data_IF_574665180489
#
_entry.id   IF_574665180489
#
_cell.length_a   1.000
_cell.length_b   1.000
_cell.length_c   1.000
_cell.angle_alpha   90.00
_cell.angle_beta   90.00
_cell.angle_gamma   90.00
#
_symmetry.space_group_name_H-M   'P 1'
#
loop_
_entity.id
_entity.type
_entity.pdbx_description
1 polymer ?
#
# COMPACT_ATOMS: atom_id res chain seq x y z
N UNK A 1 -18.75 1.24 4.36
CA UNK A 1 -19.10 -0.44 4.47
C UNK A 1 -19.29 -0.76 5.56
N UNK A 2 -18.34 -0.74 6.51
CA UNK A 2 -18.55 -1.54 8.30
C UNK A 2 -19.88 -0.91 8.80
N UNK A 3 -20.03 0.52 9.19
CA UNK A 3 -21.52 0.95 9.14
C UNK A 3 -22.91 0.74 9.15
N UNK A 4 -22.74 -0.21 7.80
CA UNK A 4 -23.97 -0.55 7.08
C UNK A 4 -24.28 -1.71 7.86
N UNK A 5 -23.10 -2.53 7.45
CA UNK A 5 -22.95 -3.99 8.21
C UNK A 5 -23.25 -4.02 9.76
N UNK A 6 -22.68 -2.92 10.10
CA UNK A 6 -23.31 -2.85 11.64
C UNK A 6 -24.76 -2.50 11.90
N UNK A 7 -25.28 -1.57 10.88
CA UNK A 7 -26.56 -1.35 11.07
C UNK A 7 -27.86 -2.86 10.96
N UNK A 8 -27.09 -3.48 10.07
CA UNK A 8 -28.11 -4.58 9.41
C UNK A 8 -27.87 -5.59 10.98
N UNK A 9 -26.71 -5.65 11.63
CA UNK A 9 -26.67 -6.75 12.49
C UNK A 9 -27.67 -6.27 14.12
N UNK A 10 -27.50 -4.96 13.95
CA UNK A 10 -28.90 -4.51 15.11
C UNK A 10 -30.03 -4.32 14.79
N UNK A 11 -30.48 -5.15 13.70
CA UNK A 11 -31.74 -5.00 12.69
C UNK A 11 -32.58 -3.88 12.80
N UNK A 12 -31.63 -2.76 12.10
CA UNK A 12 -32.28 -1.57 11.84
C UNK A 12 -32.72 -2.12 10.15
N UNK A 13 -33.53 -1.02 9.90
CA UNK A 13 -34.41 -0.65 8.52
C UNK A 13 -33.50 -0.41 7.67
N UNK A 14 -32.59 -1.56 6.63
CA UNK A 14 -31.27 -0.94 5.73
C UNK A 14 -31.87 -1.10 4.53
N UNK A 15 -33.33 -1.50 4.66
CA UNK A 15 -33.58 -1.66 2.74
C UNK A 15 -33.41 -0.70 1.72
N UNK A 16 -34.07 0.61 2.60
CA UNK A 16 -33.68 1.90 1.38
C UNK A 16 -32.37 2.30 1.42
N UNK A 17 -31.63 1.73 2.00
CA UNK A 17 -29.99 1.98 1.88
C UNK A 17 -28.71 0.78 1.41
N UNK A 18 -29.58 -0.25 1.16
CA UNK A 18 -28.59 -1.44 0.34
C UNK A 18 -27.69 -0.94 -0.56
N UNK A 19 -27.67 -0.21 -1.54
CA UNK A 19 -27.01 0.49 -2.50
C UNK A 19 -25.57 0.80 -1.80
N UNK A 20 -25.75 1.37 -0.51
CA UNK A 20 -24.56 2.12 0.04
C UNK A 20 -23.20 1.61 0.31
N UNK A 21 -23.02 0.12 0.05
CA UNK A 21 -21.84 -0.58 0.04
C UNK A 21 -21.54 -1.08 -0.69
N UNK A 22 -22.39 -0.93 -1.87
CA UNK A 22 -22.13 -1.48 -3.75
C UNK A 22 -21.58 0.02 -3.69
N UNK A 23 -22.11 0.89 -3.90
CA UNK A 23 -21.61 2.36 -4.22
C UNK A 23 -20.25 2.73 -3.61
N UNK A 24 -20.05 2.43 -2.27
CA UNK A 24 -18.78 2.66 -1.53
C UNK A 24 -17.69 1.81 -2.20
N UNK A 25 -17.63 0.39 -2.75
CA UNK A 25 -16.79 -0.57 -2.92
C UNK A 25 -15.90 0.29 -4.50
N UNK A 26 -17.43 0.35 -5.40
CA UNK A 26 -17.27 0.85 -6.69
C UNK A 26 -16.12 1.90 -6.33
N UNK A 27 -16.51 3.15 -5.68
CA UNK A 27 -15.65 4.27 -5.35
C UNK A 27 -14.00 3.91 -4.43
N UNK A 28 -14.00 2.83 -4.03
CA UNK A 28 -12.87 2.32 -2.96
C UNK A 28 -12.10 1.51 -4.59
N UNK A 29 -12.50 0.87 -5.51
CA UNK A 29 -11.95 -0.27 -6.47
C UNK A 29 -11.29 1.19 -7.76
N UNK A 30 -12.00 2.27 -7.71
CA UNK A 30 -11.64 3.26 -8.78
C UNK A 30 -10.01 3.90 -8.16
N UNK A 31 -10.33 4.26 -6.65
CA UNK A 31 -9.38 5.18 -5.95
C UNK A 31 -7.77 4.14 -5.62
N UNK A 32 -8.13 2.82 -5.78
CA UNK A 32 -7.26 1.71 -5.80
C UNK A 32 -6.77 1.89 -6.90
N UNK A 33 -6.96 2.03 -8.16
CA UNK A 33 -6.59 1.45 -9.60
C UNK A 33 -5.94 2.76 -9.68
N UNK A 34 -6.44 3.84 -9.72
CA UNK A 34 -5.42 5.50 -9.93
C UNK A 34 -4.21 5.22 -9.07
N UNK A 35 -4.06 5.17 -7.60
CA UNK A 35 -3.79 5.28 -6.68
C UNK A 35 -2.49 4.07 -6.21
N UNK A 36 -2.84 3.33 -5.33
CA UNK A 36 -2.51 1.93 -4.60
C UNK A 36 -2.27 1.02 -5.76
N UNK A 37 -2.88 0.76 -6.62
CA UNK A 37 -2.78 0.22 -7.86
C UNK A 37 -1.20 0.10 -8.60
N UNK A 38 -1.04 1.12 -9.42
CA UNK A 38 0.25 0.95 -10.08
C UNK A 38 1.13 1.96 -9.03
N UNK A 39 1.24 2.44 -8.12
CA UNK A 39 2.05 3.76 -7.51
C UNK A 39 2.99 2.82 -7.15
N UNK A 40 3.12 1.98 -5.75
CA UNK A 40 3.83 0.59 -5.31
C UNK A 40 5.08 -0.32 -6.67
N UNK A 41 4.13 -0.55 -7.23
CA UNK A 41 4.99 -0.70 -8.36
C UNK A 41 5.67 0.02 -9.55
N UNK A 42 5.53 1.27 -9.66
CA UNK A 42 6.24 2.07 -10.27
C UNK A 42 7.62 2.47 -9.66
N UNK A 43 7.32 2.84 -8.22
CA UNK A 43 8.34 3.14 -7.07
C UNK A 43 9.45 2.26 -6.48
N UNK A 44 8.92 0.64 -6.92
CA UNK A 44 9.88 -0.16 -7.01
C UNK A 44 10.73 -0.09 -7.95
N UNK A 45 9.87 0.05 -9.27
CA UNK A 45 11.31 0.82 -10.27
C UNK A 45 12.20 2.19 -10.20
N UNK A 46 11.87 3.13 -9.79
CA UNK A 46 12.50 4.13 -9.00
C UNK A 46 13.42 4.27 -7.97
N UNK A 47 13.17 3.62 -6.82
CA UNK A 47 14.09 3.17 -5.78
C UNK A 47 14.86 2.46 -5.37
N UNK A 48 14.94 1.62 -6.44
CA UNK A 48 16.25 0.32 -6.41
C UNK A 48 17.48 0.47 -7.52
N UNK A 49 18.39 0.72 -6.97
CA UNK A 49 19.71 0.75 -8.11
C UNK A 49 19.58 -0.75 -8.65
N UNK A 50 20.41 -0.81 -10.41
CA UNK A 50 19.76 -1.78 -11.41
C UNK A 50 20.65 -2.81 -10.59
N UNK A 51 21.46 -2.92 -9.92
CA UNK A 51 22.39 -4.30 -9.30
C UNK A 51 21.79 -4.94 -8.21
N UNK A 52 20.86 -4.18 -6.90
CA UNK A 52 19.68 -5.07 -6.79
C UNK A 52 18.60 -5.16 -6.99
N UNK A 53 18.26 -4.32 -7.64
CA UNK A 53 16.88 -4.41 -8.15
C UNK A 53 16.22 -5.14 -8.49
N UNK A 54 16.63 -6.64 -8.77
CA UNK A 54 15.83 -8.05 -9.34
C UNK A 54 15.93 -8.80 -7.92
N UNK A 55 16.74 -8.97 -6.82
CA UNK A 55 16.75 -9.08 -5.78
C UNK A 55 15.66 -8.57 -4.94
N UNK A 56 15.49 -7.36 -4.83
CA UNK A 56 14.93 -6.39 -3.74
C UNK A 56 13.61 -6.79 -4.72
N UNK A 57 13.20 -6.36 -5.78
CA UNK A 57 11.72 -6.70 -6.63
C UNK A 57 11.26 -7.77 -6.26
N UNK A 58 12.46 -9.05 -5.94
CA UNK A 58 11.76 -10.34 -5.80
C UNK A 58 11.16 -10.38 -4.29
N UNK A 59 11.69 -9.77 -3.57
CA UNK A 59 11.49 -9.88 -1.86
C UNK A 59 10.05 -9.15 -2.06
N UNK A 60 10.65 -7.66 -2.64
CA UNK A 60 8.75 -7.21 -2.23
C UNK A 60 7.72 -8.07 -3.22
N UNK A 61 7.83 -8.15 -3.91
CA UNK A 61 6.85 -9.53 -4.36
C UNK A 61 6.30 -10.47 -3.83
N UNK A 62 7.43 -11.36 -3.54
CA UNK A 62 7.28 -12.70 -2.44
C UNK A 62 6.58 -11.95 -1.06
N UNK A 63 7.00 -10.71 -0.56
CA UNK A 63 6.22 -10.09 0.83
C UNK A 63 4.55 -9.59 0.58
N UNK A 64 4.39 -8.87 -0.70
CA UNK A 64 3.11 -8.51 -0.96
C UNK A 64 2.33 -10.06 -1.15
N UNK A 65 2.57 -11.02 -2.21
CA UNK A 65 1.99 -12.38 -2.23
C UNK A 65 1.92 -12.81 -0.75
N UNK A 66 2.54 -13.40 0.14
CA UNK A 66 2.53 -13.25 1.34
C UNK A 66 2.10 -12.90 1.96
N UNK A 67 1.42 -11.91 1.90
CA UNK A 67 -0.19 -10.92 2.79
C UNK A 67 -1.45 -11.09 2.34
N UNK A 68 -1.04 -10.63 1.14
CA UNK A 68 -2.45 -11.37 0.11
C UNK A 68 -2.90 -12.83 0.39
N UNK A 69 -1.77 -13.81 0.12
CA UNK A 69 -2.44 -14.90 0.67
C UNK A 69 -2.76 -15.09 2.19
N UNK A 70 -1.79 -14.67 3.43
CA UNK A 70 -2.27 -14.50 4.95
C UNK A 70 -4.08 -13.88 4.91
N UNK A 71 -3.86 -12.97 4.18
CA UNK A 71 -5.60 -12.09 4.06
C UNK A 71 -6.49 -13.10 3.75
N UNK A 72 -6.26 -13.29 2.24
CA UNK A 72 -7.33 -14.40 2.24
C UNK A 72 -7.39 -15.37 2.75
N UNK A 73 -6.21 -16.26 3.58
CA UNK A 73 -6.81 -17.43 3.87
C UNK A 73 -7.34 -17.49 5.55
N UNK A 74 -6.87 -15.96 6.39
CA UNK A 74 -7.47 -15.65 7.68
C UNK A 74 -8.64 -14.46 7.51
N UNK A 75 -9.38 -13.96 6.15
CA UNK A 75 -10.16 -13.42 5.81
C UNK A 75 -11.45 -13.85 7.07
N UNK A 76 -11.72 -15.06 6.21
CA UNK A 76 -13.39 -16.26 6.82
C UNK A 76 -13.48 -16.39 8.79
N UNK A 77 -12.03 -16.72 9.14
CA UNK A 77 -11.61 -16.85 10.32
C UNK A 77 -11.82 -15.55 11.39
N UNK A 78 -10.85 -14.23 10.77
CA UNK A 78 -11.58 -13.09 11.15
C UNK A 78 -12.78 -12.61 11.09
N UNK A 79 -13.64 -12.76 10.12
CA UNK A 79 -15.06 -12.67 10.04
C UNK A 79 -16.15 -13.15 11.05
N UNK A 80 -15.71 -14.44 11.08
CA UNK A 80 -16.30 -15.49 12.51
C UNK A 80 -16.12 -15.14 13.58
N UNK A 81 -14.58 -14.27 13.60
CA UNK A 81 -14.34 -14.29 15.20
C UNK A 81 -15.20 -12.77 15.31
N UNK A 82 -14.91 -11.91 15.01
CA UNK A 82 -15.22 -10.49 15.44
C UNK A 82 -16.00 -9.92 14.71
N UNK A 83 -17.12 -10.60 13.75
CA UNK A 83 -18.01 -10.34 12.69
C UNK A 83 -17.67 -9.25 11.75
N UNK A 84 -18.48 -9.25 10.69
CA UNK A 84 -17.99 -8.92 9.45
C UNK A 84 -17.72 -7.18 9.74
N UNK A 85 -18.81 -6.54 10.36
CA UNK A 85 -18.58 -5.11 10.37
C UNK A 85 -17.20 -4.74 10.77
N UNK A 86 -17.11 -5.54 11.91
CA UNK A 86 -15.31 -4.99 12.62
C UNK A 86 -14.05 -5.11 11.95
N UNK A 87 -14.09 -6.71 10.72
CA UNK A 87 -13.29 -6.60 9.87
C UNK A 87 -13.34 -5.29 9.15
N UNK A 88 -14.46 -4.89 8.59
CA UNK A 88 -14.51 -3.82 7.78
C UNK A 88 -13.69 -2.27 8.41
N UNK A 89 -14.16 -2.03 9.72
CA UNK A 89 -13.38 -0.93 10.27
C UNK A 89 -11.87 -1.62 10.82
N UNK A 90 -11.64 -2.34 11.02
CA UNK A 90 -9.79 -2.99 11.16
C UNK A 90 -8.97 -2.48 9.58
N UNK A 91 -9.71 -3.09 8.43
CA UNK A 91 -9.22 -2.68 6.74
C UNK A 91 -8.91 -1.26 7.00
N UNK A 92 -10.34 -0.61 7.08
CA UNK A 92 -9.95 0.87 7.05
C UNK A 92 -9.25 1.70 7.89
N UNK A 93 -8.81 0.85 9.19
CA UNK A 93 -7.44 1.35 10.23
C UNK A 93 -6.36 1.11 9.33
N UNK A 94 -5.95 -0.03 8.62
CA UNK A 94 -4.93 -0.31 8.33
C UNK A 94 -5.03 0.51 6.45
N UNK A 95 -5.98 0.89 6.04
CA UNK A 95 -5.72 1.93 5.26
C UNK A 95 -5.38 3.08 5.30
N UNK A 96 -5.59 3.69 6.61
CA UNK A 96 -5.55 5.21 7.29
C UNK A 96 -4.18 5.13 7.78
N UNK A 97 -3.80 3.86 8.28
CA UNK A 97 -2.17 3.98 8.59
C UNK A 97 -1.62 3.92 7.45
N UNK A 98 -1.52 3.11 6.68
CA UNK A 98 -1.18 3.32 5.05
C UNK A 98 -1.20 4.52 4.54
N UNK A 99 -1.87 5.00 4.59
CA UNK A 99 -2.18 6.55 4.29
C UNK A 99 -0.96 7.48 4.66
N UNK A 100 -0.85 7.39 5.98
CA UNK A 100 -0.09 8.19 6.95
C UNK A 100 1.29 7.87 6.47
N UNK A 101 1.77 6.05 6.58
CA UNK A 101 3.09 6.23 6.03
C UNK A 101 3.18 6.73 5.07
N UNK A 102 2.52 6.50 3.96
CA UNK A 102 3.10 7.24 2.30
C UNK A 102 2.58 8.56 2.54
N UNK A 103 2.30 9.17 3.36
CA UNK A 103 2.74 10.48 3.22
C UNK A 103 3.47 11.06 3.84
N UNK A 104 4.42 10.56 4.96
CA UNK A 104 5.07 11.59 6.01
C UNK A 104 6.54 10.48 5.65
N UNK A 105 6.35 9.16 5.57
CA UNK A 105 7.56 8.69 4.71
C UNK A 105 8.21 8.00 3.87
N UNK A 106 6.97 7.88 2.30
CA UNK A 106 7.37 8.19 1.38
C UNK A 106 8.04 9.26 0.47
N UNK A 107 9.10 9.94 0.61
CA UNK A 107 9.68 10.58 -0.59
C UNK A 107 9.17 10.45 -1.95
N UNK A 108 8.62 12.04 -2.39
CA UNK A 108 8.29 12.11 -3.92
C UNK A 108 9.44 11.58 -4.77
N UNK A 109 9.57 10.33 -5.87
CA UNK A 109 10.01 9.99 -6.89
C UNK A 109 10.17 10.86 -7.80
N UNK A 110 8.89 11.38 -8.25
CA UNK A 110 8.67 12.23 -9.36
C UNK A 110 9.51 13.24 -10.14
N UNK A 111 10.22 12.89 -11.32
CA UNK A 111 10.82 14.36 -11.63
C UNK A 111 12.59 14.05 -11.33
N UNK A 112 12.94 13.20 -10.47
CA UNK A 112 14.47 13.05 -9.70
C UNK A 112 15.05 12.08 -10.88
N UNK A 113 16.67 12.03 -10.31
CA UNK A 113 17.81 11.17 -10.94
C UNK A 113 17.91 10.12 -10.12
N UNK A 114 18.08 9.09 -10.15
CA UNK A 114 18.21 8.02 -9.16
C UNK A 114 19.51 8.34 -8.28
N UNK A 115 20.64 9.02 -8.69
CA UNK A 115 21.27 9.64 -7.72
C UNK A 115 20.58 10.74 -6.18
N UNK A 116 19.82 11.41 -6.75
CA UNK A 116 18.92 12.37 -5.75
C UNK A 116 18.17 11.78 -5.01
N UNK A 117 17.35 10.61 -4.98
CA UNK A 117 16.78 9.65 -4.78
C UNK A 117 17.67 8.98 -3.45
N UNK A 118 18.68 8.35 -4.11
CA UNK A 118 19.51 7.75 -3.23
C UNK A 118 20.05 8.65 -1.94
N UNK A 119 20.26 9.94 -2.06
CA UNK A 119 20.52 10.85 -1.30
C UNK A 119 19.29 11.21 -0.50
N UNK A 120 18.12 11.30 -1.05
CA UNK A 120 16.76 10.79 -0.38
C UNK A 120 16.71 10.07 0.23
N UNK A 121 16.75 8.87 0.57
CA UNK A 121 17.17 7.68 0.94
C UNK A 121 18.20 7.72 2.12
N UNK A 122 18.98 8.84 2.27
CA UNK A 122 20.05 8.50 3.02
C UNK A 122 21.56 7.92 3.00
N UNK A 123 21.60 7.41 0.97
CA UNK A 123 23.09 6.59 0.94
C UNK A 123 23.82 7.71 0.71
N UNK A 124 24.98 7.72 1.52
CA UNK A 124 26.07 8.80 1.28
C UNK A 124 26.75 8.59 0.44
N UNK A 125 26.91 8.91 -0.72
CA UNK A 125 27.23 8.80 -2.20
C UNK A 125 29.13 9.34 -2.12
N UNK A 126 29.48 9.42 -0.98
CA UNK A 126 30.25 10.27 -0.47
C UNK A 126 31.67 9.67 -1.15
N UNK A 127 32.03 8.10 -1.15
CA UNK A 127 33.23 7.39 -1.99
C UNK A 127 32.93 7.20 -3.35
N UNK A 128 32.23 7.06 -3.67
CA UNK A 128 32.06 6.88 -5.38
C UNK A 128 32.11 8.56 -6.57
N UNK A 129 32.50 9.69 -5.83
CA UNK A 129 33.02 10.70 -6.25
C UNK A 129 34.18 10.99 -6.16
N UNK A 130 35.08 10.53 -5.02
CA UNK A 130 36.52 10.80 -5.18
C UNK A 130 37.32 9.78 -6.08
N UNK A 131 36.62 8.74 -6.40
CA UNK A 131 37.17 7.84 -7.38
C UNK A 131 37.29 7.90 -8.87
N UNK A 132 36.47 9.11 -9.39
CA UNK A 132 36.59 9.75 -10.53
C UNK A 132 37.23 10.99 -10.97
N UNK A 133 37.78 11.54 -9.86
CA UNK A 133 38.52 12.76 -9.72
C UNK A 133 39.96 12.37 -9.86
N UNK A 134 40.55 11.48 -9.33
CA UNK A 134 41.92 10.68 -9.51
C UNK A 134 42.48 10.38 -10.96
N UNK A 135 41.21 10.50 -12.00
CA UNK A 135 41.81 9.73 -13.42
C UNK A 135 41.26 10.54 -14.47
N UNK A 136 41.40 12.42 -14.10
CA UNK A 136 41.68 13.53 -15.27
C UNK A 136 43.08 14.06 -15.08
#
# INVERSE_FOLDING_TARGET
>A
IGGFFYAKEFNYNTSSVGFIPLVSLCIFIILFSVGFGPIPWMLMGEIFPAQIKGIASSIVCMSNWLFVFLVTKFFTLLVSAIYLYNTFWLFTLFCVLGTFFVVFIVPETKGKTMEEIQELLGADLIPLLTENRDDV
#
